data_IF_501340539244
#
_entry.id   IF_501340539244
#
_cell.length_a   1.000
_cell.length_b   1.000
_cell.length_c   1.000
_cell.angle_alpha   90.00
_cell.angle_beta   90.00
_cell.angle_gamma   90.00
#
_symmetry.space_group_name_H-M   'P 1'
#
loop_
_entity.id
_entity.type
_entity.pdbx_description
1 polymer ?
#
# COMPACT_ATOMS: atom_id res chain seq x y z
N UNK A 1 13.75 6.30 3.93
CA UNK A 1 15.06 5.28 4.49
C UNK A 1 15.00 4.71 2.80
N UNK A 2 16.47 3.91 2.66
CA UNK A 2 16.51 2.97 1.20
C UNK A 2 15.37 2.04 0.74
N UNK A 3 14.77 2.44 -0.83
CA UNK A 3 14.08 2.07 -1.29
C UNK A 3 14.25 1.22 -2.14
N UNK A 4 13.73 -0.20 -2.68
CA UNK A 4 14.18 -1.03 -3.90
C UNK A 4 13.66 -0.06 -5.29
N UNK A 5 13.79 0.23 -5.93
CA UNK A 5 13.70 0.74 -6.96
C UNK A 5 13.29 -0.45 -8.34
N UNK A 6 12.52 -0.20 -8.68
CA UNK A 6 11.61 -1.05 -9.92
C UNK A 6 11.53 -0.10 -11.22
N UNK A 7 11.83 -0.47 -12.29
CA UNK A 7 11.09 -0.03 -13.09
C UNK A 7 9.73 0.09 -13.95
N UNK A 8 9.35 1.38 -14.06
CA UNK A 8 7.54 1.12 -14.67
C UNK A 8 7.34 0.27 -15.72
N UNK A 9 8.18 0.05 -16.34
CA UNK A 9 8.41 -0.94 -17.68
C UNK A 9 8.07 -2.56 -16.95
N UNK A 10 8.70 -2.84 -15.80
CA UNK A 10 8.97 -4.07 -15.36
C UNK A 10 7.46 -5.28 -14.84
N UNK A 11 6.52 -4.65 -15.36
CA UNK A 11 5.29 -5.84 -15.61
C UNK A 11 5.08 -6.53 -16.86
N UNK A 12 5.60 -5.54 -18.18
CA UNK A 12 5.45 -6.00 -19.75
C UNK A 12 7.11 -6.72 -19.70
N UNK A 13 7.85 -6.77 -19.11
CA UNK A 13 9.25 -6.70 -19.01
C UNK A 13 9.27 -8.52 -19.67
N UNK A 14 10.16 -8.90 -20.82
CA UNK A 14 10.07 -10.31 -20.85
C UNK A 14 10.67 -11.22 -19.81
N UNK A 15 11.65 -10.66 -19.10
CA UNK A 15 11.91 -11.46 -17.77
C UNK A 15 11.11 -11.54 -16.42
N UNK A 16 10.31 -10.54 -16.42
CA UNK A 16 9.52 -10.22 -15.70
C UNK A 16 8.30 -11.68 -15.90
N UNK A 17 7.41 -11.00 -16.91
CA UNK A 17 6.56 -11.89 -16.92
C UNK A 17 7.13 -13.54 -17.78
N UNK A 18 8.18 -14.20 -17.96
CA UNK A 18 8.93 -15.27 -17.85
C UNK A 18 9.18 -16.12 -16.34
N UNK A 19 9.33 -15.03 -15.65
CA UNK A 19 9.37 -15.79 -13.81
C UNK A 19 7.96 -15.87 -13.82
N UNK A 20 7.05 -15.21 -14.16
CA UNK A 20 5.42 -15.45 -13.22
C UNK A 20 5.68 -14.87 -11.77
N UNK A 21 4.72 -14.18 -11.42
CA UNK A 21 4.23 -13.24 -10.32
C UNK A 21 4.61 -14.33 -8.93
N UNK A 22 4.89 -15.48 -8.06
CA UNK A 22 5.30 -16.14 -7.42
C UNK A 22 6.99 -16.08 -7.49
N UNK A 23 7.56 -16.10 -8.51
CA UNK A 23 9.11 -15.39 -8.63
C UNK A 23 8.99 -14.19 -8.45
N UNK A 24 8.25 -13.12 -9.26
CA UNK A 24 8.89 -11.51 -9.13
C UNK A 24 8.54 -11.02 -7.85
N UNK A 25 7.51 -11.62 -6.94
CA UNK A 25 6.85 -11.10 -5.49
C UNK A 25 8.41 -11.40 -4.73
N UNK A 26 9.31 -12.68 -4.98
CA UNK A 26 10.06 -13.04 -4.33
C UNK A 26 11.23 -12.30 -4.49
N UNK A 27 11.68 -11.97 -5.53
CA UNK A 27 12.11 -10.67 -6.27
C UNK A 27 11.85 -9.44 -5.39
N UNK A 28 10.49 -9.44 -5.51
CA UNK A 28 10.69 -7.81 -4.66
C UNK A 28 10.61 -7.68 -3.59
N UNK A 29 10.50 -9.18 -2.80
CA UNK A 29 10.47 -9.03 -1.32
C UNK A 29 12.47 -8.69 -0.62
N UNK A 30 13.15 -9.78 -1.54
CA UNK A 30 14.31 -9.57 -1.43
C UNK A 30 14.81 -8.65 -1.97
N UNK A 31 15.05 -7.81 -2.82
CA UNK A 31 15.34 -6.60 -3.39
C UNK A 31 15.15 -5.66 -2.30
N UNK A 32 14.02 -5.69 -1.49
CA UNK A 32 13.45 -4.68 -0.73
C UNK A 32 14.43 -5.60 0.69
N UNK A 33 14.85 -6.09 0.94
CA UNK A 33 15.67 -6.79 1.67
C UNK A 33 17.38 -6.47 1.77
N UNK A 34 17.86 -5.96 0.35
CA UNK A 34 19.06 -6.10 -0.47
C UNK A 34 19.68 -4.04 -0.62
N UNK A 35 18.00 -3.58 -0.60
CA UNK A 35 18.30 -2.43 -0.30
C UNK A 35 18.11 -1.90 1.24
N UNK A 36 17.37 -2.22 2.11
CA UNK A 36 17.53 -2.04 3.27
C UNK A 36 18.74 -1.87 4.01
N UNK A 37 19.71 -3.36 3.28
CA UNK A 37 20.28 -4.12 4.61
C UNK A 37 21.75 -3.50 3.92
N UNK A 38 21.95 -2.87 2.53
CA UNK A 38 22.79 -2.04 1.51
C UNK A 38 24.57 -3.10 1.24
N UNK A 39 23.50 -4.81 0.68
CA UNK A 39 24.31 -5.26 0.09
C UNK A 39 24.58 -5.64 -1.49
N UNK A 40 24.16 -4.54 -1.91
CA UNK A 40 24.74 -3.69 -3.32
C UNK A 40 24.08 -4.44 -4.27
N UNK A 41 23.38 -5.17 -4.27
CA UNK A 41 22.84 -7.04 -5.24
C UNK A 41 22.71 -7.97 -4.86
N UNK A 42 23.79 -8.35 -3.78
CA UNK A 42 24.38 -9.41 -3.05
C UNK A 42 23.11 -9.90 -2.35
N UNK A 43 22.43 -11.09 -2.60
CA UNK A 43 21.57 -12.11 -1.76
C UNK A 43 22.18 -12.92 -1.12
N UNK A 44 22.16 -13.15 0.33
CA UNK A 44 22.53 -14.33 1.39
C UNK A 44 21.80 -15.47 0.57
N UNK A 45 21.96 -16.25 0.30
CA UNK A 45 20.97 -18.18 0.50
C UNK A 45 20.08 -18.18 1.39
N UNK A 46 20.52 -18.00 2.65
CA UNK A 46 19.67 -18.52 3.58
C UNK A 46 18.42 -17.42 3.35
N UNK A 47 18.26 -16.27 3.17
CA UNK A 47 17.19 -14.93 2.37
C UNK A 47 16.73 -15.42 1.63
N UNK A 48 17.31 -15.85 0.76
CA UNK A 48 16.80 -16.11 -0.23
C UNK A 48 15.50 -17.84 -0.37
N UNK A 49 16.05 -18.48 0.64
CA UNK A 49 15.24 -19.69 0.72
C UNK A 49 14.65 -19.74 2.21
N UNK A 50 14.83 -18.79 3.03
CA UNK A 50 13.85 -18.12 4.40
C UNK A 50 12.27 -17.18 3.51
N UNK A 51 12.42 -16.32 2.48
CA UNK A 51 11.15 -15.80 1.87
C UNK A 51 10.71 -16.44 0.48
N UNK A 52 11.21 -17.44 -0.20
CA UNK A 52 11.05 -18.29 -1.14
C UNK A 52 11.31 -19.55 -1.09
N UNK A 53 10.67 -20.65 -2.45
CA UNK A 53 10.89 -22.02 -2.27
C UNK A 53 11.79 -21.93 -3.34
N UNK A 54 12.58 -22.96 -3.81
CA UNK A 54 13.84 -23.67 -4.60
C UNK A 54 13.42 -23.42 -6.20
N UNK A 55 12.20 -23.87 -6.32
CA UNK A 55 11.08 -23.90 -7.44
C UNK A 55 11.11 -22.43 -8.12
N UNK A 56 10.68 -21.24 -7.30
CA UNK A 56 10.92 -19.66 -7.71
C UNK A 56 12.22 -19.10 -7.75
N UNK A 57 13.22 -19.57 -6.98
CA UNK A 57 14.74 -19.44 -6.46
C UNK A 57 14.91 -20.11 -8.43
N UNK A 58 14.73 -21.05 -8.65
CA UNK A 58 15.20 -21.44 -10.19
C UNK A 58 14.74 -20.84 -11.27
N UNK A 59 13.17 -20.29 -11.03
CA UNK A 59 12.90 -19.77 -12.54
C UNK A 59 13.59 -17.85 -12.02
N UNK A 60 13.74 -17.68 -11.29
CA UNK A 60 15.01 -16.25 -11.37
C UNK A 60 15.97 -15.96 -11.77
N UNK A 61 16.98 -17.09 -11.80
CA UNK A 61 18.12 -17.92 -12.40
C UNK A 61 18.10 -17.97 -13.95
N UNK A 62 16.58 -19.23 -13.92
CA UNK A 62 16.81 -19.17 -15.20
C UNK A 62 16.17 -17.93 -16.54
N UNK A 63 15.86 -17.09 -16.11
CA UNK A 63 15.10 -15.82 -17.09
C UNK A 63 16.30 -14.63 -16.77
N UNK A 64 17.60 -15.30 -15.90
CA UNK A 64 18.83 -13.92 -15.46
C UNK A 64 18.12 -12.81 -14.92
N UNK A 65 17.27 -12.83 -14.19
CA UNK A 65 16.53 -11.54 -12.87
C UNK A 65 17.94 -12.19 -11.78
N UNK A 66 18.25 -13.24 -11.40
CA UNK A 66 19.25 -13.95 -10.44
C UNK A 66 20.58 -14.50 -11.26
N UNK A 67 21.74 -14.70 -11.09
CA UNK A 67 22.78 -14.96 -11.06
C UNK A 67 23.27 -15.80 -10.02
N UNK A 68 23.78 -16.89 -9.75
CA UNK A 68 24.70 -17.93 -8.88
C UNK A 68 26.12 -17.93 -9.17
N UNK A 69 26.40 -18.50 -7.88
CA UNK A 69 28.34 -19.05 -8.36
C UNK A 69 28.42 -19.41 -9.85
N UNK A 70 29.34 -19.16 -10.14
CA UNK A 70 29.98 -19.43 -11.63
C UNK A 70 29.41 -18.89 -13.10
N UNK A 71 28.23 -18.30 -13.06
CA UNK A 71 27.79 -17.42 -13.74
C UNK A 71 28.43 -16.37 -14.93
N UNK A 72 27.93 -16.47 -16.09
CA UNK A 72 28.83 -15.91 -16.81
C UNK A 72 28.09 -15.07 -17.45
N UNK A 73 27.95 -14.06 -16.32
CA UNK A 73 27.36 -12.60 -16.54
C UNK A 73 28.49 -11.25 -16.90
N UNK A 74 29.23 -10.82 -17.70
CA UNK A 74 30.28 -9.88 -17.74
C UNK A 74 29.65 -8.47 -17.23
N UNK A 75 28.24 -8.14 -16.52
CA UNK A 75 27.94 -6.93 -15.61
C UNK A 75 27.94 -7.35 -14.07
N UNK A 76 27.86 -8.42 -13.94
CA UNK A 76 27.89 -8.80 -12.24
C UNK A 76 29.39 -9.11 -11.73
N UNK A 77 28.96 -9.12 -10.11
CA UNK A 77 30.32 -9.04 -9.79
C UNK A 77 30.04 -10.57 -9.41
N UNK A 78 31.38 -11.34 -9.32
CA UNK A 78 31.25 -12.87 -8.13
C UNK A 78 30.94 -12.85 -7.13
N UNK A 79 29.43 -14.16 -7.75
CA UNK A 79 28.76 -14.49 -6.29
C UNK A 79 29.81 -15.87 -5.66
N UNK A 80 29.45 -15.86 -4.19
CA UNK A 80 29.88 -16.96 -3.28
C UNK A 80 28.72 -18.13 -3.46
N UNK A 81 29.80 -19.52 -3.81
CA UNK A 81 28.70 -20.60 -3.53
C UNK A 81 27.09 -20.73 -2.72
N UNK A 82 26.14 -21.09 -3.39
CA UNK A 82 24.99 -20.91 -2.38
C UNK A 82 24.28 -19.26 -2.41
N UNK A 83 24.88 -18.54 -2.81
CA UNK A 83 24.36 -17.22 -2.09
C UNK A 83 23.67 -16.38 -3.99
N UNK A 84 23.38 -15.68 -4.06
CA UNK A 84 22.88 -14.96 -5.57
C UNK A 84 22.77 -13.76 -5.82
N UNK A 85 22.91 -13.21 -6.94
CA UNK A 85 23.17 -11.97 -6.96
C UNK A 85 21.97 -11.18 -7.92
N UNK A 86 21.48 -10.22 -7.68
CA UNK A 86 20.21 -9.60 -8.35
C UNK A 86 20.63 -8.53 -9.19
N UNK A 87 20.76 -9.55 -10.37
CA UNK A 87 21.02 -8.57 -12.34
C UNK A 87 20.73 -7.45 -12.13
N UNK A 88 21.13 -6.52 -12.71
CA UNK A 88 21.38 -5.30 -12.96
C UNK A 88 20.72 -4.20 -11.80
N UNK A 89 21.03 -4.54 -10.46
CA UNK A 89 20.97 -3.88 -9.17
C UNK A 89 21.05 -2.57 -9.65
N UNK A 90 22.21 -1.98 -9.42
CA UNK A 90 22.78 -0.39 -9.83
C UNK A 90 22.67 0.08 -10.72
N UNK A 91 22.01 -0.25 -12.42
CA UNK A 91 22.19 0.03 -13.69
C UNK A 91 20.35 0.01 -13.40
N UNK A 92 19.36 -0.42 -12.43
CA UNK A 92 17.95 -0.08 -12.05
C UNK A 92 17.90 1.29 -11.52
N UNK A 93 18.89 1.54 -10.99
CA UNK A 93 18.74 3.35 -10.61
C UNK A 93 18.85 2.63 -8.90
N UNK A 94 19.14 1.65 -8.36
CA UNK A 94 19.29 1.11 -6.97
C UNK A 94 20.19 1.74 -6.44
N UNK A 95 20.94 2.68 -5.53
CA UNK A 95 21.64 3.11 -4.92
C UNK A 95 22.67 2.68 -4.20
N UNK A 96 23.68 2.54 -3.97
CA UNK A 96 25.13 1.73 -3.74
C UNK A 96 24.84 2.00 -1.79
N UNK A 97 25.59 0.76 -1.04
CA UNK A 97 26.01 1.81 -0.05
C UNK A 97 26.55 2.84 0.76
N UNK A 98 27.68 3.13 -0.29
CA UNK A 98 28.47 4.32 -0.64
C UNK A 98 27.99 5.32 -0.51
N UNK A 99 26.51 5.08 -1.35
CA UNK A 99 25.87 6.47 -1.74
C UNK A 99 24.51 6.83 -1.04
N UNK A 100 24.05 5.61 0.25
CA UNK A 100 23.52 5.92 0.57
C UNK A 100 24.11 6.32 2.13
N UNK A 101 25.05 6.08 2.36
CA UNK A 101 25.95 5.87 3.87
C UNK A 101 26.55 7.70 3.60
N UNK A 102 27.20 8.12 2.18
CA UNK A 102 27.39 9.57 1.86
C UNK A 102 25.83 10.52 1.98
N UNK A 103 24.86 10.57 1.54
CA UNK A 103 23.60 10.69 1.43
C UNK A 103 23.18 11.17 3.28
N UNK A 104 23.09 9.81 4.12
CA UNK A 104 22.81 9.63 5.74
C UNK A 104 23.98 10.74 6.07
N UNK A 105 25.63 10.50 5.58
CA UNK A 105 26.11 11.39 6.40
C UNK A 105 26.06 13.41 5.87
N UNK A 106 25.52 13.13 4.83
CA UNK A 106 25.53 14.68 4.25
C UNK A 106 24.12 15.30 5.30
N UNK A 107 23.09 14.48 5.16
CA UNK A 107 21.99 14.99 5.74
C UNK A 107 21.84 15.14 7.51
N UNK A 108 22.81 14.13 8.03
CA UNK A 108 23.24 14.35 9.24
C UNK A 108 24.40 15.87 9.42
N UNK A 109 25.28 16.43 8.75
CA UNK A 109 26.17 17.15 8.83
C UNK A 109 25.59 18.25 8.75
N UNK A 110 24.71 18.96 7.80
CA UNK A 110 23.38 19.43 7.54
C UNK A 110 22.60 19.82 8.76
N UNK A 111 22.39 18.85 9.09
CA UNK A 111 21.13 18.84 10.82
C UNK A 111 22.11 19.18 11.64
N UNK A 112 23.30 18.88 12.00
CA UNK A 112 24.66 19.66 12.97
C UNK A 112 24.72 20.73 12.80
N UNK A 113 24.73 21.18 11.78
CA UNK A 113 25.16 23.00 11.12
C UNK A 113 23.57 23.59 11.72
N UNK A 114 22.34 23.37 11.30
CA UNK A 114 21.66 24.13 11.86
C UNK A 114 20.78 24.04 13.16
N UNK A 115 21.12 22.92 13.98
CA UNK A 115 21.39 23.08 15.58
C UNK A 115 22.50 23.64 15.60
N UNK A 116 23.22 23.83 15.36
CA UNK A 116 24.62 24.90 15.99
C UNK A 116 24.40 26.64 15.60
N UNK A 117 23.73 26.95 14.42
CA UNK A 117 23.15 28.52 14.29
C UNK A 117 22.39 28.67 15.06
N UNK A 118 21.65 27.70 15.32
CA UNK A 118 20.38 28.20 16.40
C UNK A 118 20.64 28.30 17.72
N UNK A 119 22.01 27.39 18.19
CA UNK A 119 22.28 28.17 19.61
C UNK A 119 22.90 29.09 19.77
N UNK A 120 23.67 29.81 18.47
CA UNK A 120 24.32 31.16 18.47
C UNK A 120 23.32 32.18 17.94
N UNK A 121 22.34 32.08 17.23
CA UNK A 121 21.59 33.22 16.60
C UNK A 121 21.02 33.80 17.55
N UNK A 122 21.24 34.85 18.61
CA UNK A 122 20.23 35.40 19.43
C UNK A 122 20.11 37.01 19.10
N UNK A 123 18.68 36.86 17.99
CA UNK A 123 18.08 38.24 17.73
C UNK A 123 18.75 39.51 17.40
N UNK A 124 19.08 38.92 15.95
CA UNK A 124 19.24 40.66 15.11
C UNK A 124 18.54 40.32 13.79
N UNK A 125 17.37 41.33 13.68
CA UNK A 125 17.34 41.51 11.92
C UNK A 125 16.70 40.44 11.31
N UNK A 126 15.14 40.75 10.62
CA UNK A 126 14.88 39.97 9.48
C UNK A 126 15.81 41.05 8.30
N UNK A 127 16.64 40.21 7.26
CA UNK A 127 16.69 40.48 6.08
C UNK A 127 15.55 40.68 5.42
N UNK A 128 15.06 41.32 4.61
CA UNK A 128 14.00 41.19 3.51
C UNK A 128 14.28 40.63 2.36
N UNK A 129 13.43 40.27 1.98
CA UNK A 129 13.78 39.51 0.54
C UNK A 129 13.99 40.46 -0.74
N UNK A 130 14.57 39.78 -2.13
CA UNK A 130 14.74 40.62 -2.87
C UNK A 130 16.43 40.84 -2.98
N UNK A 131 16.89 40.06 -3.32
CA UNK A 131 18.11 39.69 -4.01
C UNK A 131 18.40 38.77 -5.13
N UNK A 132 18.60 39.31 -6.66
CA UNK A 132 18.53 38.36 -7.78
C UNK A 132 19.88 37.64 -7.96
N UNK A 133 20.32 36.30 -8.30
CA UNK A 133 21.35 36.07 -8.75
C UNK A 133 20.77 34.11 -8.99
N UNK A 134 21.04 33.88 -10.21
CA UNK A 134 20.55 32.33 -10.21
C UNK A 134 21.63 31.12 -11.21
N UNK A 135 22.12 30.62 -10.00
CA UNK A 135 22.95 29.45 -10.51
C UNK A 135 22.08 28.54 -10.85
N UNK A 136 22.37 27.74 -12.27
CA UNK A 136 21.32 26.42 -12.92
C UNK A 136 21.52 25.13 -12.03
N UNK A 137 19.82 24.40 -11.61
CA UNK A 137 19.56 23.51 -11.10
C UNK A 137 19.29 21.93 -11.47
N UNK A 138 20.69 21.25 -11.19
CA UNK A 138 20.41 20.32 -12.17
C UNK A 138 20.40 18.71 -11.12
N UNK A 139 18.92 18.68 -11.78
CA UNK A 139 18.39 16.86 -11.37
C UNK A 139 18.21 16.72 -9.57
N UNK A 140 17.65 18.00 -8.80
CA UNK A 140 16.94 17.31 -7.40
C UNK A 140 15.97 16.31 -7.52
N UNK A 141 15.97 15.38 -7.38
CA UNK A 141 15.14 14.32 -6.79
C UNK A 141 15.45 14.67 -5.41
N UNK A 142 13.89 14.76 -5.06
CA UNK A 142 13.36 15.66 -3.44
C UNK A 142 13.87 14.68 -2.24
N UNK A 143 14.18 15.77 -1.33
CA UNK A 143 14.34 15.15 0.07
C UNK A 143 13.06 14.79 0.81
N UNK A 144 12.24 13.82 0.63
CA UNK A 144 10.96 13.32 1.08
C UNK A 144 11.49 13.38 2.85
N UNK A 145 12.09 13.93 3.91
CA UNK A 145 11.86 13.53 5.12
C UNK A 145 10.53 13.10 5.49
N UNK A 146 10.08 12.39 5.07
CA UNK A 146 8.85 11.45 5.77
C UNK A 146 9.04 11.29 6.84
N UNK A 147 7.94 11.95 7.86
CA UNK A 147 7.54 11.45 9.23
C UNK A 147 7.67 9.88 8.91
N UNK A 148 7.62 9.43 9.99
CA UNK A 148 7.42 7.47 10.31
C UNK A 148 5.84 7.13 10.39
N UNK A 149 5.48 6.44 9.60
CA UNK A 149 4.09 5.69 9.30
C UNK A 149 4.29 5.53 10.74
N UNK A 150 2.98 5.99 11.40
CA UNK A 150 2.35 5.46 12.34
C UNK A 150 2.08 3.58 12.08
N UNK A 151 2.12 2.21 12.91
CA UNK A 151 2.01 0.90 12.39
C UNK A 151 0.15 0.76 12.18
N UNK A 152 -0.15 0.97 10.84
CA UNK A 152 -1.55 1.07 10.68
C UNK A 152 -2.24 -0.10 10.86
N UNK A 153 -2.58 -0.96 11.97
CA UNK A 153 -3.51 -1.86 12.60
C UNK A 153 -5.28 -2.21 11.93
N UNK A 154 -4.79 -2.06 10.78
CA UNK A 154 -5.64 -2.51 9.67
C UNK A 154 -5.72 -4.25 9.57
N UNK A 155 -7.13 -5.27 10.06
CA UNK A 155 -7.26 -6.33 10.05
C UNK A 155 -6.96 -6.92 8.55
N UNK A 156 -6.41 -8.26 8.62
CA UNK A 156 -6.68 -9.31 7.67
C UNK A 156 -5.80 -9.03 6.43
N UNK A 157 -4.67 -9.05 6.36
CA UNK A 157 -4.03 -9.07 5.46
C UNK A 157 -3.92 -10.93 4.48
N UNK A 158 -5.10 -11.24 4.42
CA UNK A 158 -5.03 -12.39 4.13
C UNK A 158 -6.26 -12.97 3.01
N UNK A 159 -5.75 -13.73 1.82
CA UNK A 159 -6.48 -14.41 1.35
C UNK A 159 -7.03 -16.05 1.83
N UNK A 160 -8.02 -16.57 1.74
CA UNK A 160 -8.38 -17.62 2.29
C UNK A 160 -8.14 -18.63 1.98
N UNK A 161 -8.10 -18.74 0.20
CA UNK A 161 -7.65 -20.15 -0.48
C UNK A 161 -6.56 -19.56 -0.64
N UNK A 162 -5.63 -21.16 -1.38
CA UNK A 162 -4.47 -20.90 -2.15
C UNK A 162 -5.08 -20.51 -3.69
N UNK A 163 -3.75 -19.49 -4.01
CA UNK A 163 -4.25 -18.88 -5.69
C UNK A 163 -3.82 -20.70 -6.66
N UNK A 164 -5.27 -21.10 -7.17
CA UNK A 164 -4.94 -21.91 -8.12
C UNK A 164 -4.05 -21.85 -9.29
N UNK A 165 -2.72 -21.55 -9.13
CA UNK A 165 -1.50 -21.45 -9.97
C UNK A 165 -0.81 -22.64 -10.57
N UNK A 166 -0.42 -24.18 -9.82
CA UNK A 166 0.45 -24.70 -9.84
C UNK A 166 -0.14 -25.84 -9.76
N UNK A 167 -1.62 -26.73 -10.73
CA UNK A 167 -2.55 -27.73 -10.50
C UNK A 167 -1.94 -28.07 -11.73
N UNK A 168 -1.05 -29.86 -11.76
CA UNK A 168 -0.86 -30.07 -13.16
C UNK A 168 -2.38 -31.15 -13.92
N UNK A 169 -3.05 -30.36 -14.27
CA UNK A 169 -4.56 -30.85 -14.98
C UNK A 169 -4.71 -30.26 -15.39
N UNK A 170 -5.95 -30.88 -16.35
CA UNK A 170 -7.28 -30.28 -17.35
C UNK A 170 -7.00 -29.23 -17.59
N UNK A 171 -5.88 -28.81 -19.02
CA UNK A 171 -6.42 -27.57 -19.58
C UNK A 171 -7.83 -28.11 -21.08
N UNK A 172 -8.53 -27.32 -20.48
CA UNK A 172 -9.46 -27.26 -21.83
C UNK A 172 -9.25 -25.97 -22.36
N UNK A 173 -9.48 -25.77 -23.54
CA UNK A 173 -9.33 -25.03 -24.29
C UNK A 173 -10.33 -23.92 -24.20
N UNK A 174 -10.08 -22.65 -23.74
CA UNK A 174 -10.92 -21.87 -24.26
C UNK A 174 -10.44 -20.74 -25.60
N UNK A 175 -11.42 -20.56 -26.83
CA UNK A 175 -11.02 -19.94 -28.18
C UNK A 175 -10.87 -18.69 -28.16
N UNK A 176 -9.81 -17.91 -28.96
CA UNK A 176 -9.70 -16.82 -28.53
C UNK A 176 -10.67 -15.92 -29.42
N UNK A 177 -10.66 -14.64 -28.47
CA UNK A 177 -11.95 -13.72 -28.46
C UNK A 177 -11.22 -12.29 -29.43
N UNK A 178 -12.06 -12.10 -30.57
CA UNK A 178 -11.48 -10.89 -31.48
C UNK A 178 -11.23 -10.08 -31.10
N UNK A 179 -10.78 -9.17 -31.90
CA UNK A 179 -10.30 -7.28 -31.55
C UNK A 179 -11.61 -6.57 -32.05
N UNK A 180 -12.17 -6.29 -31.12
CA UNK A 180 -13.16 -5.25 -31.51
C UNK A 180 -12.31 -3.58 -32.26
N UNK A 181 -12.81 -3.33 -33.28
CA UNK A 181 -12.42 -1.95 -34.15
C UNK A 181 -13.09 -0.57 -33.00
N UNK A 182 -12.04 -0.27 -33.36
CA UNK A 182 -12.70 1.76 -32.47
C UNK A 182 -12.97 1.96 -34.30
N UNK A 183 -14.08 2.25 -33.97
CA UNK A 183 -14.57 3.16 -35.44
C UNK A 183 -14.48 4.67 -35.07
N UNK A 184 -13.68 5.06 -36.58
CA UNK A 184 -13.36 6.85 -36.67
C UNK A 184 -14.55 7.40 -37.61
N UNK A 185 -14.95 9.09 -37.40
CA UNK A 185 -15.62 9.70 -37.92
C UNK A 185 -14.79 11.02 -37.78
N UNK A 186 -14.79 11.61 -38.10
CA UNK A 186 -14.84 13.06 -38.20
C UNK A 186 -15.60 13.70 -37.31
N UNK A 187 -15.52 15.28 -37.26
CA UNK A 187 -14.42 16.46 -37.62
C UNK A 187 -14.84 16.87 -39.06
N UNK A 188 -14.57 18.07 -39.50
CA UNK A 188 -14.30 18.85 -38.82
C UNK A 188 -14.98 19.78 -37.80
N UNK A 189 -15.25 21.04 -37.59
CA UNK A 189 -14.30 22.06 -37.77
C UNK A 189 -13.78 22.72 -36.58
N UNK A 190 -13.34 24.23 -36.51
CA UNK A 190 -12.63 25.24 -35.49
C UNK A 190 -13.34 26.44 -34.96
N UNK A 191 -12.31 27.13 -33.77
CA UNK A 191 -13.35 28.69 -33.48
C UNK A 191 -11.86 28.42 -32.14
N UNK A 192 -10.98 29.68 -32.36
CA UNK A 192 -10.13 30.32 -31.79
C UNK A 192 -10.57 31.11 -30.29
N UNK A 193 -9.83 30.51 -29.50
CA UNK A 193 -9.95 31.01 -27.99
C UNK A 193 -8.66 31.15 -27.19
N UNK A 194 -7.95 32.21 -27.12
CA UNK A 194 -6.73 32.01 -25.81
C UNK A 194 -7.16 31.79 -25.18
N UNK A 195 -7.12 30.89 -24.28
CA UNK A 195 -6.92 31.09 -22.29
C UNK A 195 -6.43 30.64 -21.89
N UNK A 196 -6.11 31.52 -21.13
CA UNK A 196 -4.50 30.66 -20.01
C UNK A 196 -5.27 29.74 -19.17
N UNK A 197 -3.85 28.51 -18.99
CA UNK A 197 -4.35 27.83 -18.40
C UNK A 197 -3.60 27.99 -17.01
N UNK A 198 -4.37 28.57 -15.83
CA UNK A 198 -4.48 28.90 -14.89
C UNK A 198 -4.47 27.49 -14.08
N UNK A 199 -3.69 26.35 -13.70
CA UNK A 199 -3.46 25.40 -12.93
C UNK A 199 -4.36 25.61 -11.49
N UNK A 200 -6.00 24.78 -11.87
CA UNK A 200 -6.99 25.02 -11.04
C UNK A 200 -5.78 24.57 -9.66
N UNK A 201 -6.61 25.48 -8.89
CA UNK A 201 -5.70 25.53 -7.24
C UNK A 201 -6.65 24.32 -6.42
N UNK A 202 -6.23 23.36 -6.19
CA UNK A 202 -6.65 22.48 -5.20
C UNK A 202 -7.21 22.71 -4.33
N UNK A 203 -8.73 22.76 -3.94
CA UNK A 203 -9.14 23.12 -2.65
C UNK A 203 -8.87 22.69 -1.33
N UNK A 204 -9.19 23.44 -0.19
CA UNK A 204 -8.58 23.38 0.69
C UNK A 204 -8.94 21.94 1.62
N UNK A 205 -7.51 21.30 1.93
CA UNK A 205 -8.02 20.45 3.08
C UNK A 205 -9.17 20.72 4.34
N UNK A 206 -10.37 20.36 4.37
CA UNK A 206 -11.32 20.94 5.63
C UNK A 206 -11.41 19.81 5.87
N UNK A 207 -12.06 19.53 7.28
CA UNK A 207 -13.06 18.78 8.03
C UNK A 207 -14.61 18.90 7.41
N UNK A 208 -14.78 17.51 7.63
CA UNK A 208 -16.04 17.80 7.76
C UNK A 208 -16.98 18.35 8.37
N UNK A 209 -18.10 19.32 7.72
CA UNK A 209 -19.18 19.99 8.68
C UNK A 209 -20.11 19.25 9.43
N UNK A 210 -20.45 19.31 10.58
CA UNK A 210 -21.27 18.81 11.07
C UNK A 210 -22.91 18.65 10.65
N UNK A 211 -23.35 19.71 9.70
CA UNK A 211 -24.26 19.86 8.63
C UNK A 211 -24.29 19.70 7.35
N UNK A 212 -22.83 18.79 7.19
CA UNK A 212 -22.18 17.94 5.75
C UNK A 212 -23.61 17.32 4.93
N UNK A 213 -23.99 17.44 4.25
CA UNK A 213 -25.21 16.87 3.19
C UNK A 213 -24.13 15.68 2.08
N UNK A 214 -24.53 14.85 1.28
CA UNK A 214 -24.11 14.32 0.12
C UNK A 214 -24.49 15.45 -1.07
N UNK A 215 -23.95 15.15 -1.95
CA UNK A 215 -24.90 15.97 -3.35
C UNK A 215 -25.75 14.93 -3.67
N UNK A 216 -26.93 15.74 -4.62
CA UNK A 216 -27.58 14.75 -4.98
C UNK A 216 -26.71 13.83 -6.34
N UNK A 217 -26.10 14.30 -6.85
CA UNK A 217 -24.91 13.29 -7.82
C UNK A 217 -24.65 11.86 -7.17
N UNK A 218 -23.64 12.55 -5.88
CA UNK A 218 -23.49 11.75 -5.03
C UNK A 218 -24.39 10.32 -4.56
N UNK A 219 -25.47 10.58 -3.94
CA UNK A 219 -26.72 10.10 -3.74
C UNK A 219 -27.20 9.30 -5.22
N UNK A 220 -27.46 9.56 -6.34
CA UNK A 220 -27.65 8.93 -7.86
C UNK A 220 -26.29 7.85 -7.78
N UNK A 221 -25.42 8.68 -8.10
CA UNK A 221 -23.94 7.57 -8.75
C UNK A 221 -24.02 6.03 -7.12
N UNK A 222 -23.97 6.39 -6.16
CA UNK A 222 -23.80 5.45 -5.03
C UNK A 222 -25.64 4.60 -5.13
N UNK A 223 -26.39 5.03 -5.21
CA UNK A 223 -27.88 3.87 -6.04
C UNK A 223 -27.16 3.20 -7.61
N UNK A 224 -26.78 4.23 -8.38
CA UNK A 224 -26.79 2.94 -9.36
C UNK A 224 -25.45 2.10 -9.09
N UNK A 225 -24.46 2.60 -8.49
CA UNK A 225 -23.28 1.28 -8.51
C UNK A 225 -23.68 0.29 -7.43
N UNK A 226 -25.01 0.34 -6.54
CA UNK A 226 -25.48 -0.62 -5.80
C UNK A 226 -26.33 -1.30 -6.43
N UNK A 227 -27.17 -0.58 -7.47
CA UNK A 227 -27.98 -1.28 -8.08
C UNK A 227 -27.03 -2.40 -8.85
N UNK A 228 -26.02 -1.95 -9.75
CA UNK A 228 -25.21 -3.29 -10.76
C UNK A 228 -24.42 -3.66 -9.14
N UNK A 229 -24.53 -3.86 -8.31
CA UNK A 229 -23.69 -4.37 -8.07
C UNK A 229 -24.74 -5.28 -7.13
N UNK A 230 -26.09 -5.49 -7.41
CA UNK A 230 -27.48 -6.31 -7.07
C UNK A 230 -27.85 -5.76 -5.94
N UNK A 231 -27.93 -4.65 -5.24
CA UNK A 231 -28.29 -4.50 -4.25
C UNK A 231 -29.49 -3.53 -3.89
N UNK A 232 -30.29 -3.74 -3.14
CA UNK A 232 -31.12 -2.78 -2.81
C UNK A 232 -30.89 -1.21 -2.55
N UNK A 233 -31.44 -0.40 -3.52
CA UNK A 233 -31.54 1.33 -3.30
C UNK A 233 -31.80 1.47 -2.13
N UNK A 234 -31.54 2.33 -1.48
CA UNK A 234 -31.90 2.90 0.28
C UNK A 234 -33.02 4.16 0.07
N UNK A 235 -33.28 3.98 0.97
CA UNK A 235 -35.08 4.98 1.31
C UNK A 235 -34.76 6.15 1.15
N UNK A 236 -34.98 7.43 1.33
CA UNK A 236 -34.62 8.39 2.48
C UNK A 236 -34.34 8.67 3.72
N UNK A 237 -34.88 8.09 4.29
CA UNK A 237 -34.62 8.18 5.73
C UNK A 237 -33.32 6.76 5.90
N UNK A 238 -33.20 6.04 5.35
CA UNK A 238 -31.83 5.35 5.29
C UNK A 238 -30.22 6.01 4.52
N UNK A 239 -30.75 6.83 3.88
CA UNK A 239 -29.54 7.60 3.11
C UNK A 239 -29.29 8.85 4.19
N UNK A 240 -30.30 9.32 5.01
CA UNK A 240 -29.95 10.39 6.16
C UNK A 240 -29.42 9.52 7.18
N UNK A 241 -29.52 8.16 7.81
CA UNK A 241 -28.75 7.27 8.67
C UNK A 241 -27.64 7.37 8.50
N UNK A 242 -26.95 6.55 6.99
CA UNK A 242 -26.16 6.84 6.38
C UNK A 242 -25.07 7.74 6.48
N UNK A 243 -25.77 8.84 6.21
CA UNK A 243 -24.90 10.46 6.35
C UNK A 243 -24.61 10.58 7.49
N UNK A 244 -25.14 10.31 8.69
CA UNK A 244 -25.40 10.32 9.88
C UNK A 244 -23.90 9.74 10.30
N UNK A 245 -24.31 9.07 10.29
CA UNK A 245 -23.26 7.79 10.46
C UNK A 245 -21.69 8.05 9.56
N UNK A 246 -21.96 8.42 8.97
CA UNK A 246 -20.79 9.03 7.82
C UNK A 246 -20.14 10.20 8.69
N UNK A 247 -20.97 11.35 8.30
CA UNK A 247 -20.37 12.76 9.02
C UNK A 247 -20.03 12.45 10.56
N UNK A 248 -20.66 11.41 11.64
CA UNK A 248 -19.90 11.45 12.92
C UNK A 248 -18.79 10.39 12.48
N UNK A 249 -18.87 9.35 11.72
CA UNK A 249 -17.52 8.42 11.96
C UNK A 249 -16.09 9.41 11.30
N UNK A 250 -16.09 10.64 10.70
CA UNK A 250 -15.24 11.60 10.13
C UNK A 250 -15.20 12.55 11.06
N UNK A 251 -15.61 12.88 12.00
CA UNK A 251 -15.70 13.58 12.94
C UNK A 251 -14.71 13.20 14.07
N UNK A 252 -15.28 11.86 14.37
CA UNK A 252 -15.04 10.92 15.84
C UNK A 252 -12.79 10.47 15.48
N UNK A 253 -12.86 10.43 13.89
CA UNK A 253 -11.71 10.31 13.16
C UNK A 253 -11.05 11.11 12.90
N UNK A 254 -11.36 12.62 13.43
CA UNK A 254 -10.49 13.36 13.12
C UNK A 254 -10.18 13.83 11.59
N UNK A 255 -10.88 13.25 10.53
CA UNK A 255 -9.98 13.34 9.31
C UNK A 255 -10.68 14.62 8.19
N UNK A 256 -9.63 14.93 7.60
CA UNK A 256 -9.94 16.34 6.64
C UNK A 256 -9.97 15.28 4.93
N UNK A 257 -10.44 16.33 4.18
CA UNK A 257 -10.39 15.77 3.09
C UNK A 257 -10.49 17.34 1.72
N UNK A 258 -10.12 17.05 0.66
CA UNK A 258 -10.70 17.78 -0.41
C UNK A 258 -11.81 17.84 -0.54
N UNK A 259 -12.34 17.16 -0.72
CA UNK A 259 -14.27 16.72 -1.38
C UNK A 259 -14.42 15.71 -0.29
N UNK A 260 -16.01 15.35 0.18
CA UNK A 260 -16.55 14.09 0.87
C UNK A 260 -17.36 13.48 -0.09
N UNK A 261 -18.08 13.81 -0.68
CA UNK A 261 -18.74 13.08 -1.94
C UNK A 261 -18.61 11.69 -2.57
N UNK A 262 -17.14 11.64 -2.63
CA UNK A 262 -17.02 10.58 -3.08
C UNK A 262 -16.70 9.44 -2.24
N UNK A 263 -16.30 10.02 -1.18
CA UNK A 263 -15.99 8.94 0.05
C UNK A 263 -17.10 8.61 0.50
N UNK A 264 -18.46 9.05 0.88
CA UNK A 264 -19.35 8.62 1.64
C UNK A 264 -20.46 8.16 0.11
N UNK A 265 -19.78 8.24 -0.85
CA UNK A 265 -20.40 7.33 -1.93
C UNK A 265 -19.72 5.58 -1.97
N UNK A 266 -18.54 5.30 -1.89
CA UNK A 266 -18.04 4.32 -1.61
C UNK A 266 -18.64 3.57 0.06
N UNK A 267 -18.63 4.66 1.10
CA UNK A 267 -19.48 4.36 2.16
C UNK A 267 -20.70 3.83 1.95
N UNK A 268 -21.50 4.36 1.63
CA UNK A 268 -23.25 4.14 0.84
C UNK A 268 -23.40 2.79 0.40
N UNK A 269 -22.37 2.38 -1.03
CA UNK A 269 -22.42 1.16 -1.55
C UNK A 269 -21.92 0.28 -1.11
N UNK A 270 -21.07 0.38 -0.05
CA UNK A 270 -20.90 -0.74 0.99
C UNK A 270 -21.84 -0.93 2.39
N UNK A 271 -22.37 -0.19 2.61
CA UNK A 271 -23.39 -0.19 3.94
C UNK A 271 -24.11 -1.42 3.40
N UNK A 272 -24.43 -2.33 4.54
CA UNK A 272 -25.41 -2.88 4.36
C UNK A 272 -27.06 -2.16 5.15
N UNK A 273 -27.50 -2.48 3.86
CA UNK A 273 -29.44 -1.88 4.66
C UNK A 273 -29.68 -2.87 5.80
N UNK A 274 -29.32 -2.00 7.12
CA UNK A 274 -29.71 -2.96 8.55
C UNK A 274 -31.59 -2.82 8.23
N UNK A 275 -31.43 -4.44 7.93
CA UNK A 275 -33.04 -4.59 8.24
C UNK A 275 -34.04 -3.82 9.61
N UNK A 276 -34.60 -3.18 9.40
CA UNK A 276 -35.40 -2.66 10.81
C UNK A 276 -36.05 -3.69 10.97
N UNK A 277 -35.48 -4.28 12.84
CA UNK A 277 -35.60 -5.31 13.34
C UNK A 277 -37.53 -5.74 13.22
N UNK A 278 -38.15 -6.35 12.63
CA UNK A 278 -39.30 -7.12 12.23
C UNK A 278 -39.90 -7.65 14.29
N UNK A 279 -41.02 -6.50 14.56
CA UNK A 279 -41.63 -6.71 15.96
C UNK A 279 -41.87 -8.36 15.95
N UNK A 280 -40.98 -8.71 16.50
CA UNK A 280 -41.11 -10.55 17.15
C UNK A 280 -39.97 -11.26 17.51
N UNK A 281 -39.05 -10.87 17.15
CA UNK A 281 -37.54 -10.97 17.61
C UNK A 281 -37.44 -11.61 18.92
N UNK A 282 -37.40 -12.27 19.50
CA UNK A 282 -37.81 -13.06 21.09
C UNK A 282 -35.97 -13.06 21.39
N UNK A 283 -35.56 -12.12 22.03
CA UNK A 283 -34.24 -11.96 22.42
C UNK A 283 -34.00 -12.79 23.98
N UNK A 284 -33.45 -14.15 23.56
CA UNK A 284 -32.78 -15.17 24.47
C UNK A 284 -31.27 -14.62 25.08
N UNK A 285 -31.58 -13.91 26.50
CA UNK A 285 -30.22 -13.82 26.99
C UNK A 285 -29.04 -15.03 26.98
N UNK A 286 -28.53 -15.34 26.25
CA UNK A 286 -27.49 -16.20 26.32
C UNK A 286 -26.59 -15.85 27.52
N UNK A 287 -26.81 -16.57 28.71
CA UNK A 287 -25.52 -16.40 30.04
C UNK A 287 -24.74 -17.69 29.56
N UNK A 288 -23.93 -17.16 28.40
CA UNK A 288 -22.32 -17.63 28.30
C UNK A 288 -21.70 -16.86 29.04
N UNK A 289 -20.92 -18.19 30.41
CA UNK A 289 -19.93 -17.75 31.02
C UNK A 289 -19.26 -17.03 29.67
N UNK A 290 -18.00 -15.86 30.35
CA UNK A 290 -17.07 -15.21 29.55
C UNK A 290 -15.86 -16.67 29.33
N UNK A 291 -15.06 -16.06 28.60
CA UNK A 291 -13.83 -17.21 28.69
C UNK A 291 -12.72 -17.40 29.72
N UNK A 292 -12.85 -16.19 30.58
CA UNK A 292 -11.99 -15.16 31.73
C UNK A 292 -13.04 -16.22 32.88
N UNK A 293 -14.16 -16.18 33.08
CA UNK A 293 -14.88 -17.25 33.97
C UNK A 293 -14.64 -18.12 34.03
N UNK A 294 -14.32 -18.96 32.59
CA UNK A 294 -14.17 -20.69 32.39
C UNK A 294 -13.02 -20.50 32.81
N UNK A 295 -11.90 -19.61 32.40
CA UNK A 295 -10.72 -19.96 32.77
C UNK A 295 -10.75 -20.04 34.24
N UNK A 296 -11.31 -19.66 34.95
CA UNK A 296 -11.32 -19.43 36.43
C UNK A 296 -11.96 -20.77 36.72
N UNK A 297 -13.09 -21.25 36.70
CA UNK A 297 -13.61 -22.09 36.93
C UNK A 297 -13.08 -23.55 36.71
N UNK A 298 -12.06 -23.46 35.73
CA UNK A 298 -11.17 -24.34 35.02
C UNK A 298 -9.89 -24.71 36.09
N UNK A 299 -9.38 -23.70 36.93
CA UNK A 299 -8.61 -23.44 37.83
C UNK A 299 -8.59 -23.62 39.12
N UNK A 300 -9.93 -23.47 39.82
CA UNK A 300 -10.25 -23.92 40.83
C UNK A 300 -10.17 -25.08 41.13
N UNK A 301 -10.75 -26.10 39.95
CA UNK A 301 -11.11 -27.18 39.74
C UNK A 301 -9.90 -27.87 39.56
N UNK A 302 -8.96 -27.68 39.21
CA UNK A 302 -7.66 -27.98 39.20
C UNK A 302 -6.95 -28.09 41.05
N UNK A 303 -7.31 -26.79 41.64
CA UNK A 303 -6.89 -26.58 42.81
C UNK A 303 -7.46 -27.35 43.69
N UNK A 304 -8.96 -27.61 43.17
CA UNK A 304 -9.75 -28.62 44.11
C UNK A 304 -9.29 -29.97 44.22
N UNK A 305 -8.92 -30.61 42.68
CA UNK A 305 -8.06 -31.80 42.62
C UNK A 305 -6.81 -32.03 43.10
N UNK A 306 -6.12 -30.53 43.21
CA UNK A 306 -4.52 -30.88 43.96
C UNK A 306 -5.14 -30.97 45.48
N UNK A 307 -6.16 -30.54 45.96
CA UNK A 307 -6.23 -30.93 47.32
C UNK A 307 -6.98 -31.82 47.78
N UNK A 308 -7.72 -32.35 47.19
CA UNK A 308 -8.63 -33.80 47.60
C UNK A 308 -7.68 -34.89 47.35
N UNK A 309 -6.65 -34.44 46.36
CA UNK A 309 -5.51 -35.88 46.10
C UNK A 309 -4.73 -36.52 46.69
N UNK A 310 -5.19 -35.95 48.05
CA UNK A 310 -3.80 -36.19 49.15
C UNK A 310 -4.22 -37.57 49.99
N UNK A 311 -5.42 -37.78 50.22
CA UNK A 311 -5.83 -39.16 50.90
C UNK A 311 -5.86 -40.56 50.52
N UNK A 312 -5.15 -41.15 50.87
CA UNK A 312 -5.52 -42.55 50.16
C UNK A 312 -4.01 -43.61 51.04
#
# INVERSE_FOLDING_TARGET
>A
MPFFVVDDGADTHPKMMRAKNAAVGLWTRVGSYVARQLTDGHVPGEIAKMYGSAPQIKKLVAVRLWHEHGHTCPRCPEVRPGDYYMHDYRESGNPSRAEVQARRKRAADKKRQQRAGQNGGGSTGNPSLFDDDSPENPEGFDDETRSNPEPNSDDTAGQGDASPGDSPGTSRARGPLHSTPLQNKGGEEREDSAGSSARAAQPPLSQIAPDWEPSHDDVHAAQTARSDAGRARLTADQIDAVTTKFVRRMLDDGRVAAAWGGRWRQWAESERAEQQPAAGGVVVPFEGMSKSQQQRAGLDRLRERMHNGGSA
#
